data_IF_307854826243
#
_entry.id   IF_307854826243
#
_cell.length_a   1.000
_cell.length_b   1.000
_cell.length_c   1.000
_cell.angle_alpha   90.00
_cell.angle_beta   90.00
_cell.angle_gamma   90.00
#
_symmetry.space_group_name_H-M   'P 1'
#
loop_
_entity.id
_entity.type
_entity.pdbx_description
1 polymer ?
#
# COMPACT_ATOMS: atom_id res chain seq x y z
N UNK A 1 8.52 -24.00 -21.19
CA UNK A 1 7.39 -22.50 -21.58
C UNK A 1 6.81 -21.86 -20.08
N UNK A 2 5.90 -22.98 -20.03
CA UNK A 2 5.19 -22.35 -18.81
C UNK A 2 5.96 -22.63 -17.15
N UNK A 3 6.81 -23.33 -17.17
CA UNK A 3 7.89 -22.96 -15.72
C UNK A 3 8.33 -21.75 -15.89
N UNK A 4 8.95 -21.18 -17.06
CA UNK A 4 9.40 -19.74 -17.00
C UNK A 4 8.29 -19.00 -16.77
N UNK A 5 7.30 -18.59 -17.00
CA UNK A 5 5.92 -17.91 -16.93
C UNK A 5 6.29 -17.94 -15.23
N UNK A 6 6.04 -18.99 -15.25
CA UNK A 6 5.40 -19.04 -13.46
C UNK A 6 6.19 -18.79 -12.64
N UNK A 7 7.34 -18.75 -12.87
CA UNK A 7 8.63 -17.92 -12.15
C UNK A 7 8.97 -16.83 -12.14
N UNK A 8 8.83 -15.95 -13.77
CA UNK A 8 8.98 -14.75 -13.67
C UNK A 8 7.45 -13.88 -12.85
N UNK A 9 6.46 -15.06 -13.01
CA UNK A 9 5.34 -13.91 -12.17
C UNK A 9 5.42 -13.98 -10.74
N UNK A 10 5.81 -14.76 -10.75
CA UNK A 10 5.60 -14.76 -8.75
C UNK A 10 7.02 -14.27 -7.98
N UNK A 11 8.50 -14.14 -8.99
CA UNK A 11 9.28 -13.26 -8.43
C UNK A 11 9.23 -11.56 -8.78
N UNK A 12 8.27 -11.00 -9.81
CA UNK A 12 7.79 -10.01 -9.76
C UNK A 12 7.16 -9.81 -9.25
N UNK A 13 5.89 -10.85 -8.81
CA UNK A 13 4.73 -10.83 -7.64
C UNK A 13 5.64 -10.46 -6.34
N UNK A 14 6.45 -10.77 -5.67
CA UNK A 14 7.65 -10.84 -4.74
C UNK A 14 7.87 -9.56 -4.11
N UNK A 15 9.12 -9.04 -5.33
CA UNK A 15 9.65 -8.28 -5.34
C UNK A 15 8.37 -6.69 -5.38
N UNK A 16 7.60 -6.69 -6.43
CA UNK A 16 6.66 -5.35 -6.47
C UNK A 16 5.84 -5.14 -4.75
N UNK A 17 5.75 -6.57 -4.42
CA UNK A 17 5.23 -6.65 -3.10
C UNK A 17 5.80 -6.21 -1.91
N UNK A 18 6.95 -6.79 -2.00
CA UNK A 18 7.85 -6.30 -1.24
C UNK A 18 7.96 -4.93 -0.91
N UNK A 19 8.17 -4.09 -2.04
CA UNK A 19 8.47 -2.71 -2.50
C UNK A 19 7.34 -2.32 -1.66
N UNK A 20 5.79 -2.59 -2.33
CA UNK A 20 4.88 -1.85 -1.35
C UNK A 20 4.83 -2.13 -0.04
N UNK A 21 5.17 -3.00 0.49
CA UNK A 21 5.47 -3.74 2.16
C UNK A 21 6.24 -2.50 2.77
N UNK A 22 7.61 -2.38 2.52
CA UNK A 22 8.40 -1.68 2.63
C UNK A 22 8.20 0.07 2.85
N UNK A 23 7.45 0.52 1.73
CA UNK A 23 6.86 1.49 1.27
C UNK A 23 6.21 1.91 2.60
N UNK A 24 4.82 0.75 2.64
CA UNK A 24 3.81 1.17 3.76
C UNK A 24 4.54 1.41 5.14
N UNK A 25 5.39 -0.20 5.66
CA UNK A 25 6.08 0.18 6.57
C UNK A 25 7.00 1.23 6.82
N UNK A 26 7.81 1.84 6.16
CA UNK A 26 8.62 3.36 5.89
C UNK A 26 7.61 4.65 6.28
N UNK A 27 6.26 4.49 5.89
CA UNK A 27 5.69 5.65 6.40
C UNK A 27 5.26 5.46 7.60
N UNK A 28 4.47 4.24 7.93
CA UNK A 28 3.86 3.99 9.68
C UNK A 28 5.12 4.24 10.41
N UNK A 29 6.24 3.87 10.08
CA UNK A 29 7.12 3.88 10.94
C UNK A 29 7.82 5.14 11.47
N UNK A 30 7.96 5.78 10.06
CA UNK A 30 8.98 7.02 10.24
C UNK A 30 8.57 8.46 9.33
N UNK A 31 8.17 8.11 8.42
CA UNK A 31 7.42 9.30 7.64
C UNK A 31 6.20 9.83 8.60
N UNK A 32 5.25 9.27 8.54
CA UNK A 32 3.82 9.52 10.05
C UNK A 32 4.08 10.53 11.21
N UNK A 33 5.00 9.51 11.64
CA UNK A 33 5.11 9.99 13.23
C UNK A 33 6.45 10.85 13.00
N UNK A 34 7.29 11.40 12.11
CA UNK A 34 7.87 12.03 11.77
C UNK A 34 7.35 13.34 11.55
N UNK A 35 6.19 13.49 10.60
CA UNK A 35 6.09 15.17 10.01
C UNK A 35 4.51 15.24 11.06
N UNK A 36 4.05 14.02 12.37
CA UNK A 36 3.07 14.04 13.20
C UNK A 36 3.42 14.94 14.14
N UNK A 37 5.09 14.84 14.59
CA UNK A 37 5.55 15.92 15.73
C UNK A 37 5.67 17.73 15.11
N UNK A 38 5.71 17.96 13.94
CA UNK A 38 5.25 19.25 13.30
C UNK A 38 4.06 19.56 13.87
N UNK A 39 4.19 21.74 13.72
CA UNK A 39 2.49 21.98 13.60
C UNK A 39 1.63 22.12 12.56
N UNK A 40 0.58 22.52 12.90
CA UNK A 40 -0.50 22.13 11.93
C UNK A 40 -0.77 22.51 10.65
N UNK A 41 -0.12 23.46 10.38
CA UNK A 41 0.23 23.95 8.99
C UNK A 41 1.29 23.77 8.15
N UNK A 42 2.60 23.11 9.05
CA UNK A 42 3.68 22.20 8.42
C UNK A 42 3.51 20.98 8.55
N UNK A 43 2.59 20.12 9.02
CA UNK A 43 2.11 18.59 8.65
C UNK A 43 1.23 18.71 7.52
N UNK A 44 0.51 19.40 7.24
CA UNK A 44 -0.49 19.32 6.19
C UNK A 44 0.41 20.04 4.67
N UNK A 45 1.25 20.60 4.97
CA UNK A 45 1.84 21.28 3.81
C UNK A 45 2.90 20.25 3.18
N UNK A 46 3.58 19.38 4.26
CA UNK A 46 4.40 18.60 4.14
C UNK A 46 3.67 17.12 3.37
N UNK A 47 2.59 16.89 3.94
CA UNK A 47 1.25 15.49 3.31
C UNK A 47 0.86 16.19 1.82
N UNK A 48 0.62 17.44 1.71
CA UNK A 48 0.28 17.60 0.02
C UNK A 48 1.62 17.72 -0.56
N UNK A 49 3.04 18.14 -0.29
CA UNK A 49 3.63 18.01 -1.01
C UNK A 49 4.26 16.57 -1.52
N UNK A 50 4.46 15.81 -0.02
CA UNK A 50 4.60 14.26 -0.61
C UNK A 50 3.74 13.88 -1.47
N UNK A 51 2.20 13.72 -1.15
CA UNK A 51 1.26 13.22 -2.45
C UNK A 51 1.38 13.99 -3.75
N UNK A 52 1.84 15.00 -3.76
CA UNK A 52 2.20 14.90 -4.95
C UNK A 52 3.53 14.66 -5.83
N UNK A 53 4.15 14.46 -5.04
CA UNK A 53 6.03 14.18 -5.40
C UNK A 53 5.33 12.45 -5.68
N UNK A 54 4.56 11.79 -4.67
CA UNK A 54 4.15 10.21 -5.14
C UNK A 54 3.52 9.73 -6.34
N UNK A 55 2.73 10.66 -6.32
CA UNK A 55 1.62 10.32 -7.61
C UNK A 55 2.38 10.39 -8.91
N UNK A 56 3.66 9.43 -9.70
CA UNK A 56 3.93 9.38 -10.50
C UNK A 56 3.75 8.13 -11.09
N UNK A 57 4.26 8.24 -12.83
CA UNK A 57 3.77 6.85 -13.06
C UNK A 57 4.65 5.60 -12.56
N UNK A 58 5.84 6.14 -12.33
CA UNK A 58 6.71 4.74 -11.70
C UNK A 58 6.50 4.16 -10.57
N UNK A 59 5.52 5.26 -9.68
CA UNK A 59 5.05 4.22 -8.36
C UNK A 59 3.98 3.86 -8.48
N UNK A 60 3.17 4.34 -9.52
CA UNK A 60 1.77 3.50 -9.70
C UNK A 60 1.57 2.55 -10.09
N UNK A 61 2.93 2.35 -11.17
CA UNK A 61 3.52 0.93 -11.76
C UNK A 61 3.73 0.15 -10.36
N UNK A 62 4.52 0.19 -9.73
CA UNK A 62 5.38 -0.14 -8.52
C UNK A 62 4.07 -1.07 -8.26
N UNK A 63 3.50 0.04 -7.19
CA UNK A 63 2.28 -0.37 -6.12
C UNK A 63 1.01 -0.89 -6.61
N UNK A 64 0.68 -0.52 -7.95
CA UNK A 64 -0.72 -1.47 -8.03
C UNK A 64 -0.07 -3.20 -9.04
N UNK A 65 0.91 -3.09 -9.86
CA UNK A 65 1.29 -4.57 -10.41
C UNK A 65 1.03 -5.47 -9.65
N UNK A 66 1.23 -5.54 -8.44
CA UNK A 66 0.92 -6.73 -7.44
C UNK A 66 -0.56 -7.14 -7.74
N UNK A 67 -1.61 -6.26 -7.89
CA UNK A 67 -2.72 -6.61 -8.07
C UNK A 67 -3.22 -7.71 -9.14
N UNK A 68 -2.47 -7.78 -9.94
CA UNK A 68 -2.12 -8.47 -11.34
C UNK A 68 -1.34 -9.74 -10.96
N UNK A 69 -0.57 -9.45 -10.40
CA UNK A 69 0.37 -10.38 -10.54
C UNK A 69 0.39 -11.41 -9.66
N UNK A 70 -0.18 -11.26 -8.31
CA UNK A 70 -0.46 -11.88 -7.40
C UNK A 70 -1.94 -12.70 -7.90
N UNK A 71 -3.03 -11.89 -8.05
CA UNK A 71 -4.25 -12.84 -8.93
C UNK A 71 -3.34 -13.80 -10.04
N UNK A 72 -2.94 -13.72 -10.93
CA UNK A 72 -2.13 -14.68 -12.05
C UNK A 72 -1.46 -15.36 -11.84
N UNK A 73 -0.56 -15.44 -10.17
CA UNK A 73 0.29 -16.35 -9.84
C UNK A 73 -0.58 -17.42 -9.46
N UNK A 74 -1.99 -16.74 -8.72
CA UNK A 74 -3.03 -17.50 -7.97
C UNK A 74 -3.27 -18.86 -8.53
N UNK A 75 -3.77 -17.99 -10.09
CA UNK A 75 -4.08 -18.93 -11.19
C UNK A 75 -2.88 -19.71 -11.76
N UNK A 76 -2.19 -19.06 -11.53
CA UNK A 76 -1.19 -20.25 -12.09
C UNK A 76 -0.79 -21.75 -11.35
N UNK A 77 -0.80 -21.28 -10.07
CA UNK A 77 -0.29 -22.86 -9.07
C UNK A 77 -2.10 -22.78 -8.59
N UNK A 78 -3.16 -22.75 -9.36
CA UNK A 78 -4.54 -23.54 -8.69
C UNK A 78 -3.87 -25.20 -8.22
N UNK A 79 -3.28 -25.55 -9.57
CA UNK A 79 -3.21 -27.27 -8.84
C UNK A 79 -1.92 -27.22 -8.23
N UNK A 80 -1.56 -26.54 -7.74
CA UNK A 80 -0.39 -26.97 -6.99
C UNK A 80 -0.83 -27.45 -5.44
N UNK A 81 0.11 -27.91 -4.38
CA UNK A 81 -0.35 -28.66 -3.22
C UNK A 81 -1.07 -27.68 -2.63
N UNK A 82 -2.06 -27.98 -1.88
CA UNK A 82 -2.70 -27.23 -0.88
C UNK A 82 -2.15 -25.56 -0.23
N UNK A 83 -0.83 -26.12 0.32
CA UNK A 83 -0.26 -25.22 1.24
C UNK A 83 0.04 -23.82 -0.01
N UNK A 84 1.07 -24.38 -0.65
CA UNK A 84 1.19 -23.10 -1.76
C UNK A 84 -0.06 -22.28 -2.13
N UNK A 85 -1.11 -23.41 -2.59
CA UNK A 85 -2.27 -22.84 -3.54
C UNK A 85 -3.06 -21.62 -2.55
N UNK A 86 -3.45 -21.58 -1.41
CA UNK A 86 -3.65 -21.51 -0.68
C UNK A 86 -3.13 -20.14 0.25
N UNK A 87 -1.64 -20.40 -0.02
CA UNK A 87 -0.57 -19.33 0.53
C UNK A 87 -0.71 -18.18 -0.77
N UNK A 88 -1.11 -18.53 -1.64
CA UNK A 88 -0.84 -17.43 -3.11
C UNK A 88 -2.09 -17.06 -2.88
N UNK A 89 -3.06 -17.50 -2.79
CA UNK A 89 -4.64 -16.83 -3.34
C UNK A 89 -4.72 -16.08 -1.79
N UNK A 90 -4.66 -16.74 -0.75
CA UNK A 90 -4.70 -15.41 0.44
C UNK A 90 -4.13 -14.31 0.21
N UNK A 91 -2.57 -14.50 -0.26
CA UNK A 91 -1.94 -12.99 -0.15
C UNK A 91 -2.19 -12.46 -1.69
N UNK A 92 -2.96 -12.91 -2.55
CA UNK A 92 -3.68 -11.90 -3.19
C UNK A 92 -5.07 -11.34 -3.37
N UNK A 93 -5.78 -12.14 -2.62
CA UNK A 93 -6.82 -10.97 -1.67
C UNK A 93 -6.52 -9.87 -1.06
N UNK A 94 -5.38 -10.47 0.17
CA UNK A 94 -5.18 -9.27 1.25
C UNK A 94 -4.72 -8.61 0.57
N UNK A 95 -3.96 -8.31 -0.16
CA UNK A 95 -3.15 -7.07 -1.15
C UNK A 95 -4.38 -6.88 -2.36
N UNK A 96 -5.41 -7.22 -2.95
CA UNK A 96 -6.21 -6.73 -3.36
C UNK A 96 -7.35 -5.52 -2.70
N UNK A 97 -7.69 -6.25 -1.65
CA UNK A 97 -8.83 -5.76 -0.72
C UNK A 97 -7.90 -5.05 0.24
N UNK A 98 -6.79 -5.75 1.08
CA UNK A 98 -6.29 -5.00 2.38
C UNK A 98 -5.40 -3.53 1.25
N UNK A 99 -4.68 -3.60 0.20
CA UNK A 99 -4.06 -2.78 -0.40
C UNK A 99 -4.57 -1.88 -1.56
N UNK A 100 -4.87 -2.24 -2.23
CA UNK A 100 -5.64 -1.97 -3.62
C UNK A 100 -7.12 -0.85 -3.28
N UNK A 101 -8.04 -1.67 -2.66
CA UNK A 101 -9.53 -0.90 -2.25
C UNK A 101 -9.02 -0.05 -1.38
N UNK A 102 -8.47 -0.32 -0.35
CA UNK A 102 -8.45 0.57 0.81
C UNK A 102 -7.66 1.81 0.38
N UNK A 103 -6.65 1.78 -0.65
CA UNK A 103 -5.76 2.89 -0.94
C UNK A 103 -7.57 3.69 -1.81
N UNK A 104 -7.67 2.65 -3.09
CA UNK A 104 -8.80 3.67 -3.83
C UNK A 104 -9.62 4.26 -2.92
N UNK A 105 -10.46 3.79 -2.15
CA UNK A 105 -11.87 3.98 -1.30
C UNK A 105 -11.65 4.68 -0.28
N UNK A 106 -10.44 4.78 0.38
CA UNK A 106 -9.90 5.92 1.52
C UNK A 106 -9.06 6.29 1.87
N UNK A 107 -7.75 5.72 1.17
CA UNK A 107 -6.65 7.08 1.27
C UNK A 107 -6.56 8.23 0.28
N UNK A 108 -6.98 7.36 -1.07
CA UNK A 108 -7.00 8.57 -2.21
C UNK A 108 -8.01 9.44 -1.74
N UNK A 109 -9.19 9.35 -1.54
CA UNK A 109 -10.42 10.56 -1.14
C UNK A 109 -9.73 11.56 -0.42
N UNK A 110 -9.12 11.09 1.09
CA UNK A 110 -8.79 11.68 2.22
C UNK A 110 -7.39 12.92 1.33
N UNK A 111 -6.65 12.18 0.57
CA UNK A 111 -5.40 12.71 0.20
C UNK A 111 -5.93 13.63 -1.05
N UNK A 112 -7.22 13.52 -1.55
CA UNK A 112 -7.55 14.67 -2.60
C UNK A 112 -8.30 15.84 -2.05
N UNK A 113 -8.60 15.41 -0.59
CA UNK A 113 -10.04 16.57 0.40
C UNK A 113 -8.32 17.40 0.52
N UNK A 114 -7.37 16.52 1.14
CA UNK A 114 -6.38 17.71 1.51
C UNK A 114 -5.81 18.52 0.18
N UNK A 115 -5.07 17.90 -0.63
CA UNK A 115 -4.60 18.27 -2.12
C UNK A 115 -5.22 19.50 -2.39
N UNK A 116 -6.89 19.79 -2.28
CA UNK A 116 -7.53 20.97 -2.58
C UNK A 116 -8.01 22.28 -1.94
N UNK A 117 -7.44 21.63 -0.82
CA UNK A 117 -7.39 22.77 0.84
C UNK A 117 -6.24 24.08 0.13
N UNK A 118 -6.38 25.18 0.24
CA UNK A 118 -5.63 26.08 0.00
C UNK A 118 -5.11 26.57 1.91
N UNK A 119 -4.42 25.92 2.19
CA UNK A 119 -4.01 25.99 3.67
C UNK A 119 -3.75 27.73 4.05
N UNK A 120 -3.13 28.55 3.59
CA UNK A 120 -2.63 29.77 3.89
C UNK A 120 -3.95 30.70 4.16
N UNK A 121 -4.71 30.27 3.71
CA UNK A 121 -6.21 31.43 4.31
C UNK A 121 -6.77 30.37 5.45
N UNK A 122 -6.55 29.45 5.94
CA UNK A 122 -7.28 28.65 7.17
C UNK A 122 -6.07 29.48 8.43
N UNK A 123 -7.43 30.05 9.21
CA UNK A 123 -6.83 29.79 10.43
C UNK A 123 -6.13 29.05 11.60
N UNK A 124 -5.96 29.15 12.45
CA UNK A 124 -5.42 28.01 13.33
C UNK A 124 -6.16 27.04 14.06
N UNK A 125 -8.00 27.70 14.30
CA UNK A 125 -8.56 26.65 14.46
C UNK A 125 -9.19 25.39 13.56
N UNK A 126 -9.13 26.02 12.36
CA UNK A 126 -9.88 25.26 11.13
C UNK A 126 -8.34 24.43 10.42
N UNK A 127 -7.10 24.87 10.43
CA UNK A 127 -6.27 23.86 10.35
C UNK A 127 -5.64 23.14 11.45
N UNK A 128 -6.47 23.12 12.68
CA UNK A 128 -6.41 22.15 13.55
C UNK A 128 -7.20 21.09 13.08
N UNK A 129 -8.94 21.74 12.96
CA UNK A 129 -10.00 20.90 12.44
C UNK A 129 -9.59 20.24 11.40
N UNK A 130 -9.23 20.19 10.43
CA UNK A 130 -8.75 19.88 8.71
C UNK A 130 -7.75 18.58 9.54
N UNK A 131 -6.98 18.84 10.41
CA UNK A 131 -5.59 17.78 10.97
C UNK A 131 -6.04 16.67 11.32
N UNK A 132 -7.04 16.61 12.57
CA UNK A 132 -7.82 16.00 13.04
C UNK A 132 -8.66 15.27 12.53
N UNK A 133 -9.38 15.85 11.14
CA UNK A 133 -10.56 14.98 10.38
C UNK A 133 -9.53 13.97 8.80
N UNK A 134 -7.87 14.35 9.02
CA UNK A 134 -7.13 13.96 8.40
C UNK A 134 -6.01 13.21 8.75
N UNK A 135 -5.52 12.88 9.72
CA UNK A 135 -4.39 12.13 10.51
C UNK A 135 -4.56 11.28 11.20
N UNK A 136 -5.85 11.22 11.65
CA UNK A 136 -5.79 9.97 12.31
C UNK A 136 -7.12 9.00 11.59
N UNK A 137 -7.64 8.94 10.85
CA UNK A 137 -8.30 8.57 9.11
C UNK A 137 -7.21 8.17 8.46
N UNK A 138 -6.43 8.98 8.32
CA UNK A 138 -5.20 8.34 7.19
C UNK A 138 -4.27 7.17 7.73
N UNK A 139 -4.11 7.76 8.92
CA UNK A 139 -3.12 6.47 9.18
C UNK A 139 -3.77 5.05 9.91
N UNK A 140 -5.12 5.23 9.76
CA UNK A 140 -5.46 4.24 10.42
C UNK A 140 -6.23 3.20 9.38
N UNK A 141 -6.31 3.94 7.76
CA UNK A 141 -6.22 2.98 7.07
C UNK A 141 -4.96 2.41 6.21
N UNK A 142 -3.77 3.20 6.93
CA UNK A 142 -2.43 3.22 6.40
C UNK A 142 -1.68 2.12 7.04
N UNK A 143 -2.21 1.68 8.19
CA UNK A 143 -1.52 0.74 8.94
C UNK A 143 -2.45 -0.25 8.32
N UNK A 144 -3.83 -0.54 8.14
CA UNK A 144 -4.50 -1.47 7.55
C UNK A 144 -3.96 -2.13 5.89
N UNK A 145 -3.11 -1.08 5.22
CA UNK A 145 -2.38 -1.39 4.05
C UNK A 145 -1.06 -1.44 4.75
N UNK A 146 -0.55 -1.38 5.98
CA UNK A 146 1.31 -2.01 5.77
C UNK A 146 1.11 -3.22 6.33
N UNK A 147 -0.09 -3.49 7.23
CA UNK A 147 -0.48 -5.09 8.15
C UNK A 147 -0.82 -6.23 6.59
N UNK A 148 -1.69 -6.00 6.16
CA UNK A 148 -2.04 -6.60 4.73
C UNK A 148 -0.99 -6.78 3.70
N UNK A 149 -0.31 -5.95 3.16
CA UNK A 149 1.02 -5.76 2.30
C UNK A 149 2.00 -6.78 3.09
N UNK A 150 2.75 -6.68 4.35
CA UNK A 150 3.39 -7.56 4.62
C UNK A 150 2.87 -8.95 5.24
N UNK A 151 1.77 -9.00 5.47
CA UNK A 151 1.14 -10.57 5.59
C UNK A 151 1.43 -11.22 4.03
N UNK A 152 0.77 -10.25 3.06
CA UNK A 152 0.78 -10.72 1.61
C UNK A 152 2.46 -10.91 0.72
N UNK A 153 3.57 -10.19 1.79
CA UNK A 153 4.67 -10.97 0.81
C UNK A 153 4.98 -12.04 2.00
N UNK A 154 5.06 -12.28 2.91
CA UNK A 154 5.38 -13.29 4.00
C UNK A 154 4.80 -14.69 3.40
N UNK A 155 3.57 -14.79 3.12
CA UNK A 155 2.94 -15.77 2.68
C UNK A 155 3.22 -15.92 1.03
N UNK A 156 3.57 -15.18 0.14
CA UNK A 156 4.50 -15.76 -1.04
C UNK A 156 5.78 -16.15 -0.77
N UNK A 157 6.68 -15.75 0.18
CA UNK A 157 8.00 -16.24 0.63
C UNK A 157 7.49 -17.37 1.01
N UNK A 158 6.13 -18.21 2.00
CA UNK A 158 6.04 -19.07 2.67
C UNK A 158 5.11 -19.87 1.66
N UNK A 159 5.03 -19.79 0.57
CA UNK A 159 3.83 -19.94 -0.61
C UNK A 159 5.04 -20.98 -1.67
N UNK A 160 6.62 -20.44 -1.71
CA UNK A 160 7.46 -21.03 -2.18
C UNK A 160 8.13 -22.07 -1.30
N UNK A 161 8.35 -22.05 0.09
CA UNK A 161 8.95 -23.08 0.77
C UNK A 161 8.04 -24.58 0.47
N UNK A 162 7.07 -24.47 0.12
CA UNK A 162 6.01 -25.68 0.06
C UNK A 162 5.90 -26.03 -1.12
N UNK A 163 6.08 -25.26 -2.45
CA UNK A 163 6.36 -25.42 -3.92
C UNK A 163 7.25 -26.00 -4.00
N UNK A 164 6.97 -27.43 -3.71
CA UNK A 164 7.67 -28.66 -4.52
C UNK A 164 7.31 -29.04 -5.75
#
# INVERSE_FOLDING_TARGET
MEFKIKAVVLLLGILFTGLTAGLCFTWSNAITPGIGRLNDLTFLQSFQAMNRAILNPRFLFVFFSPVVLLSVNAFLHRNANPATFWSFLIAAILFFVGVGLVTIFKNVPLNEMLDKTVLENLSTIELKDLRANFEQPWNRWHIQRTITSFTAFALLLIGIIYNK
#
